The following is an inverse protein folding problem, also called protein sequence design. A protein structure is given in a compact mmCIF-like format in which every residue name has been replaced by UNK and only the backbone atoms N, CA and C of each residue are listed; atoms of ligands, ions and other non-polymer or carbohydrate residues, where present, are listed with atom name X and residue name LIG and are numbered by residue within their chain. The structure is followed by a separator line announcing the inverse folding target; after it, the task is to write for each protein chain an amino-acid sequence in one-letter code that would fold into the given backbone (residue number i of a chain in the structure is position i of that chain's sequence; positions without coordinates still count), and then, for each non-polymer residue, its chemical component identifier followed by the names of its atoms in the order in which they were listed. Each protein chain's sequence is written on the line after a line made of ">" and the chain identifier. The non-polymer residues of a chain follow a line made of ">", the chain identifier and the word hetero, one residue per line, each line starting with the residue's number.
data_IF_516187490624
#
_entry.id   IF_516187490624
#
_cell.length_a   1.000
_cell.length_b   1.000
_cell.length_c   1.000
_cell.angle_alpha   90.00
_cell.angle_beta   90.00
_cell.angle_gamma   90.00
#
_symmetry.space_group_name_H-M   'P 1'
#
loop_
_entity.id
_entity.type
_entity.pdbx_description
1 polymer ?
#
# COMPACT_ATOMS: atom_id res chain seq x y z
N UNK A 1 -4.88 -40.59 -47.48
CA UNK A 1 -4.94 -41.31 -46.61
C UNK A 1 -3.84 -40.00 -45.65
N UNK A 2 -4.02 -38.32 -46.39
CA UNK A 2 -2.94 -37.61 -45.53
C UNK A 2 -3.42 -36.26 -44.78
N UNK A 3 -4.31 -36.65 -44.21
CA UNK A 3 -5.30 -35.78 -43.26
C UNK A 3 -5.04 -35.86 -41.61
N UNK A 4 -4.59 -37.04 -41.20
CA UNK A 4 -5.12 -37.51 -40.36
C UNK A 4 -3.87 -37.37 -39.28
N UNK A 5 -2.36 -37.47 -40.23
CA UNK A 5 -1.22 -36.88 -39.40
C UNK A 5 -0.86 -35.35 -38.97
N UNK A 6 -1.41 -34.53 -40.26
CA UNK A 6 -1.64 -32.77 -39.95
C UNK A 6 -1.90 -32.47 -39.03
N UNK A 7 -3.34 -32.86 -38.68
CA UNK A 7 -4.53 -32.63 -37.74
C UNK A 7 -3.92 -33.08 -36.60
N UNK A 8 -3.47 -34.23 -36.30
CA UNK A 8 -2.55 -34.34 -34.60
C UNK A 8 -1.42 -33.57 -34.50
N UNK A 9 -0.43 -33.09 -35.31
CA UNK A 9 0.50 -32.13 -35.43
C UNK A 9 -0.35 -30.43 -35.24
N UNK A 10 -1.20 -30.40 -35.73
CA UNK A 10 -1.54 -28.86 -35.58
C UNK A 10 -2.08 -28.73 -33.71
N UNK A 11 -3.32 -30.03 -33.60
CA UNK A 11 -3.56 -30.17 -31.69
C UNK A 11 -2.41 -30.49 -30.98
N UNK A 12 -1.41 -31.08 -31.40
CA UNK A 12 0.07 -31.14 -30.46
C UNK A 12 0.75 -29.35 -30.33
N UNK A 13 0.68 -28.95 -31.30
CA UNK A 13 1.15 -27.19 -31.32
C UNK A 13 0.16 -26.45 -30.44
N UNK A 14 -1.14 -26.51 -30.40
CA UNK A 14 -2.03 -25.68 -29.68
C UNK A 14 -1.85 -26.11 -28.30
N UNK A 15 -1.38 -27.37 -27.54
CA UNK A 15 -1.51 -28.06 -26.33
C UNK A 15 -0.30 -27.20 -25.36
N UNK A 16 0.77 -27.91 -27.05
CA UNK A 16 2.08 -26.90 -25.88
C UNK A 16 2.40 -25.69 -25.74
N UNK A 17 1.65 -24.52 -26.71
CA UNK A 17 1.19 -23.42 -26.78
C UNK A 17 0.45 -23.00 -25.53
N UNK A 18 -1.13 -23.35 -25.36
CA UNK A 18 -1.51 -23.44 -23.94
C UNK A 18 -0.81 -23.41 -22.75
N UNK A 19 0.01 -24.36 -22.77
CA UNK A 19 0.56 -25.27 -21.31
C UNK A 19 1.75 -24.37 -20.84
N UNK A 20 2.45 -23.42 -22.49
CA UNK A 20 3.72 -22.74 -21.92
C UNK A 20 3.39 -21.21 -21.64
N UNK A 21 1.71 -20.78 -22.07
CA UNK A 21 1.54 -19.75 -21.52
C UNK A 21 0.81 -19.61 -19.83
N UNK A 22 -0.22 -21.01 -19.95
CA UNK A 22 -0.46 -21.34 -18.12
C UNK A 22 1.07 -21.56 -17.32
N UNK A 23 2.02 -22.01 -18.03
CA UNK A 23 3.28 -22.10 -16.92
C UNK A 23 3.91 -20.83 -16.83
N UNK A 24 3.73 -19.81 -17.81
CA UNK A 24 4.21 -18.34 -18.27
C UNK A 24 3.68 -17.78 -17.07
N UNK A 25 1.89 -17.68 -17.28
CA UNK A 25 1.19 -17.07 -16.28
C UNK A 25 1.59 -16.92 -14.93
N UNK A 26 1.65 -18.53 -14.72
CA UNK A 26 1.99 -19.07 -13.11
C UNK A 26 3.39 -18.95 -12.59
N UNK A 27 4.21 -18.80 -13.21
CA UNK A 27 5.73 -17.83 -13.09
C UNK A 27 5.30 -16.59 -13.12
N UNK A 28 4.38 -15.66 -13.84
CA UNK A 28 4.41 -14.25 -13.13
C UNK A 28 4.03 -14.20 -12.09
N UNK A 29 2.25 -14.99 -11.67
CA UNK A 29 1.70 -14.70 -10.41
C UNK A 29 2.71 -14.92 -9.17
N UNK A 30 3.99 -16.24 -9.36
CA UNK A 30 4.45 -16.53 -8.44
C UNK A 30 5.82 -15.13 -8.41
N UNK A 31 5.83 -14.83 -9.49
CA UNK A 31 7.44 -13.64 -8.72
C UNK A 31 5.93 -12.37 -8.64
N UNK A 32 4.55 -12.11 -8.87
CA UNK A 32 4.57 -10.90 -8.36
C UNK A 32 4.51 -10.94 -7.10
N UNK A 33 3.64 -12.17 -6.37
CA UNK A 33 3.28 -12.38 -4.44
C UNK A 33 4.94 -12.18 -4.12
N UNK A 34 5.71 -13.07 -4.55
CA UNK A 34 7.13 -12.71 -4.52
C UNK A 34 8.03 -11.28 -4.02
N UNK A 35 7.72 -10.66 -4.89
CA UNK A 35 7.79 -9.12 -4.75
C UNK A 35 6.94 -8.53 -3.63
N UNK A 36 5.65 -8.51 -3.91
CA UNK A 36 4.67 -7.80 -2.96
C UNK A 36 5.12 -8.50 -1.15
N UNK A 37 5.59 -9.71 -1.38
CA UNK A 37 6.14 -10.13 0.12
C UNK A 37 7.26 -8.97 0.59
N UNK A 38 8.37 -9.57 -0.56
CA UNK A 38 9.57 -8.35 0.02
C UNK A 38 9.63 -7.24 0.01
N UNK A 39 9.07 -6.51 -0.50
CA UNK A 39 8.18 -5.24 0.05
C UNK A 39 7.02 -4.96 1.40
N UNK A 40 6.33 -5.76 1.93
CA UNK A 40 5.62 -5.95 3.30
C UNK A 40 6.59 -6.11 4.06
N UNK A 41 7.65 -6.75 3.47
CA UNK A 41 8.73 -7.15 4.81
C UNK A 41 9.56 -6.12 4.76
N UNK A 42 10.31 -5.42 4.09
CA UNK A 42 10.90 -4.34 3.88
C UNK A 42 10.30 -3.04 4.69
N UNK A 43 9.54 -3.04 4.53
CA UNK A 43 8.38 -1.94 4.97
C UNK A 43 7.55 -1.64 6.88
N UNK A 44 7.74 -3.40 6.80
CA UNK A 44 7.57 -3.87 8.46
C UNK A 44 8.89 -3.58 9.26
N UNK A 45 10.53 -4.13 8.93
CA UNK A 45 11.30 -3.88 9.03
C UNK A 45 12.13 -2.10 9.55
N UNK A 46 11.18 -1.43 9.06
CA UNK A 46 11.68 0.07 8.64
C UNK A 46 11.79 0.46 9.98
N UNK A 47 12.66 1.49 10.03
CA UNK A 47 12.70 2.42 11.05
C UNK A 47 11.03 3.03 11.13
N UNK A 48 10.52 3.30 12.38
CA UNK A 48 9.10 4.40 12.37
C UNK A 48 8.91 5.34 11.94
N UNK A 49 10.26 5.99 12.46
CA UNK A 49 10.33 7.21 11.50
C UNK A 49 10.65 7.49 10.47
N UNK A 50 11.30 6.57 9.72
CA UNK A 50 11.52 6.22 8.60
C UNK A 50 10.56 6.12 7.40
N UNK A 51 9.60 5.23 8.26
CA UNK A 51 8.54 4.48 7.68
C UNK A 51 7.49 6.03 7.33
N UNK A 52 7.42 6.93 8.75
CA UNK A 52 6.51 8.34 8.49
C UNK A 52 7.20 8.82 7.47
N UNK A 53 8.46 9.50 7.47
CA UNK A 53 8.65 10.13 6.17
C UNK A 53 8.46 9.56 4.62
N UNK A 54 8.58 8.01 4.93
CA UNK A 54 8.06 7.47 3.03
C UNK A 54 6.68 7.70 3.24
N UNK A 55 5.91 7.67 3.78
CA UNK A 55 4.27 8.21 3.95
C UNK A 55 4.14 9.84 3.45
N UNK A 56 5.04 10.36 4.38
CA UNK A 56 5.09 12.11 3.86
C UNK A 56 5.06 12.09 2.76
N UNK A 57 6.63 12.12 2.02
CA UNK A 57 7.56 11.79 0.36
C UNK A 57 6.03 11.13 -0.46
N UNK A 58 5.17 10.21 -0.23
CA UNK A 58 4.26 9.77 -1.12
C UNK A 58 2.95 10.99 -1.50
N UNK A 59 2.77 11.62 -0.03
CA UNK A 59 1.64 12.58 0.05
C UNK A 59 2.40 13.88 -1.10
N UNK A 60 3.61 13.99 -0.94
CA UNK A 60 4.51 15.03 -1.46
C UNK A 60 3.96 14.52 -3.05
N UNK A 61 4.56 13.32 -3.32
CA UNK A 61 4.50 12.88 -4.78
C UNK A 61 2.95 12.56 -5.36
N UNK A 62 2.40 12.82 -4.62
CA UNK A 62 0.99 12.73 -5.11
C UNK A 62 0.32 13.93 -4.70
N UNK A 63 1.57 14.91 -5.23
CA UNK A 63 1.05 16.75 -4.69
C UNK A 63 -0.25 17.05 -3.83
N UNK A 64 0.16 16.22 -2.71
CA UNK A 64 -0.62 17.33 -1.68
C UNK A 64 0.51 17.69 -1.14
N UNK A 65 0.71 18.79 0.22
CA UNK A 65 1.47 19.84 0.58
C UNK A 65 1.18 19.63 1.88
N UNK A 66 2.50 18.54 2.19
CA UNK A 66 2.75 18.13 3.88
C UNK A 66 3.39 19.36 4.61
N UNK A 67 2.76 20.25 5.37
CA UNK A 67 3.19 21.09 6.52
C UNK A 67 3.46 20.78 7.45
N UNK A 68 3.51 19.64 8.05
CA UNK A 68 4.06 19.08 9.20
C UNK A 68 4.55 17.78 8.96
N UNK A 69 5.29 17.27 10.07
CA UNK A 69 5.73 15.98 10.34
C UNK A 69 6.44 16.20 12.17
N UNK A 70 5.44 14.91 12.74
CA UNK A 70 5.77 15.60 14.27
C UNK A 70 7.74 14.58 14.44
N UNK A 71 7.96 15.50 15.26
CA UNK A 71 9.00 14.90 15.65
C UNK A 71 9.15 13.61 16.68
N UNK A 72 10.29 12.88 16.71
CA UNK A 72 10.58 11.80 17.40
C UNK A 72 9.59 11.64 18.76
N UNK A 73 8.80 11.11 19.23
CA UNK A 73 8.51 11.18 20.51
C UNK A 73 6.62 10.96 20.78
N UNK A 74 5.94 10.86 21.69
CA UNK A 74 4.72 11.33 22.29
C UNK A 74 4.15 11.64 21.33
N UNK A 75 3.95 11.41 20.22
CA UNK A 75 2.67 12.17 19.17
C UNK A 75 1.64 12.68 19.63
N UNK A 76 0.73 13.53 20.08
CA UNK A 76 -0.43 13.74 20.31
C UNK A 76 -1.77 13.25 18.95
N UNK A 77 -1.35 11.56 18.64
CA UNK A 77 -1.95 11.21 17.58
C UNK A 77 -2.42 11.43 16.17
N UNK A 78 -1.76 12.86 15.87
CA UNK A 78 -0.88 12.94 14.50
C UNK A 78 0.66 13.12 14.08
N UNK A 79 0.38 12.50 13.22
CA UNK A 79 2.33 12.15 12.78
C UNK A 79 2.81 13.23 11.56
N UNK A 80 1.56 13.44 10.64
CA UNK A 80 1.77 13.99 9.36
C UNK A 80 0.45 15.14 9.33
N UNK A 81 0.78 16.29 8.82
CA UNK A 81 0.02 17.20 8.57
C UNK A 81 -0.25 17.97 7.10
N UNK A 82 -1.32 17.35 6.26
CA UNK A 82 -1.21 17.73 4.83
C UNK A 82 -2.25 18.43 4.42
N UNK A 83 -1.91 19.21 3.38
CA UNK A 83 -3.13 20.33 2.46
C UNK A 83 -3.38 19.71 1.06
N UNK A 84 -4.50 20.07 0.59
CA UNK A 84 -4.85 19.98 -0.93
C UNK A 84 -4.32 21.24 -1.72
N UNK A 85 -3.60 22.23 -1.09
CA UNK A 85 -2.81 23.50 -1.49
C UNK A 85 -1.62 24.35 -0.78
N UNK A 86 -0.73 24.83 -1.32
CA UNK A 86 0.62 25.03 -0.30
C UNK A 86 0.33 26.06 0.56
N UNK A 87 -0.77 26.95 0.75
CA UNK A 87 -1.04 27.72 1.51
C UNK A 87 -2.42 27.23 2.37
N UNK A 88 -2.91 25.78 2.87
CA UNK A 88 -3.57 25.76 3.61
C UNK A 88 -4.66 26.15 3.68
N UNK A 89 -5.35 27.09 2.48
CA UNK A 89 -6.37 28.16 2.68
C UNK A 89 -7.50 27.02 2.30
N UNK A 90 -7.66 25.84 1.71
CA UNK A 90 -8.68 24.78 1.28
C UNK A 90 -9.12 23.66 2.00
N UNK A 91 -10.29 23.32 2.43
CA UNK A 91 -10.24 22.20 3.28
C UNK A 91 -10.59 21.17 2.04
N UNK A 92 -10.20 19.86 2.39
CA UNK A 92 -9.97 19.24 4.06
C UNK A 92 -8.62 19.33 4.42
N UNK A 93 -8.57 19.69 5.52
CA UNK A 93 -6.87 19.46 6.35
C UNK A 93 -6.95 17.82 6.57
N UNK A 94 -5.68 17.32 6.04
CA UNK A 94 -5.48 16.01 5.97
C UNK A 94 -4.63 15.82 7.35
N UNK A 95 -4.95 15.23 8.31
CA UNK A 95 -4.24 14.63 9.23
C UNK A 95 -4.06 13.02 9.24
N UNK A 96 -2.87 13.10 8.95
CA UNK A 96 -2.25 11.44 8.95
C UNK A 96 -1.40 10.51 10.34
N UNK A 97 -2.30 9.67 10.62
CA UNK A 97 -1.35 9.05 11.75
C UNK A 97 -1.19 7.56 10.94
N UNK A 98 0.45 7.01 11.31
CA UNK A 98 1.39 6.23 11.05
C UNK A 98 1.74 4.99 11.99
N UNK A 99 1.63 3.96 11.67
CA UNK A 99 1.38 2.84 12.85
C UNK A 99 2.33 1.64 11.69
N UNK A 100 3.66 1.87 12.24
CA UNK A 100 4.47 0.13 11.76
C UNK A 100 4.57 -0.44 12.76
N UNK A 101 3.53 -1.02 12.66
CA UNK A 101 3.12 -2.68 13.76
C UNK A 101 3.10 -3.97 12.97
N UNK A 102 3.44 -4.64 13.74
CA UNK A 102 2.85 -5.92 13.04
C UNK A 102 1.75 -6.77 13.06
N UNK A 103 0.89 -6.01 14.45
CA UNK A 103 -0.55 -6.55 14.77
C UNK A 103 -1.35 -5.71 14.01
N UNK A 104 -3.05 -6.25 13.63
CA UNK A 104 -3.63 -5.49 13.23
C UNK A 104 -3.79 -4.44 14.64
N UNK A 105 -4.27 -3.39 13.92
CA UNK A 105 -4.88 -1.85 14.65
C UNK A 105 -6.71 -2.64 15.14
N UNK A 106 -6.52 -2.07 16.71
CA UNK A 106 -7.53 -2.42 17.27
C UNK A 106 -8.43 -1.00 16.75
N UNK A 107 -10.07 -1.29 17.04
CA UNK A 107 -10.74 -0.71 16.95
C UNK A 107 -10.44 0.45 18.44
N UNK A 108 -10.21 0.49 19.15
CA UNK A 108 -9.97 1.02 20.23
C UNK A 108 -8.53 2.63 19.31
N UNK A 109 -7.59 1.90 19.06
CA UNK A 109 -6.66 2.65 17.85
C UNK A 109 -7.07 3.86 17.12
N UNK A 110 -7.49 3.06 16.32
CA UNK A 110 -8.77 3.88 15.52
C UNK A 110 -9.62 4.89 15.75
N UNK A 111 -10.00 4.78 17.30
CA UNK A 111 -11.34 5.78 17.68
C UNK A 111 -10.50 6.92 18.64
N UNK A 112 -9.10 6.19 19.01
CA UNK A 112 -8.09 7.28 19.56
C UNK A 112 -7.40 8.38 18.38
N UNK A 113 -7.32 7.79 17.17
CA UNK A 113 -7.14 8.88 16.13
C UNK A 113 -8.27 9.92 15.57
N UNK A 114 -9.58 9.09 15.77
CA UNK A 114 -10.87 9.71 15.27
C UNK A 114 -11.06 11.30 16.41
N UNK A 115 -10.87 10.67 17.23
CA UNK A 115 -11.05 11.82 18.38
C UNK A 115 -10.24 13.16 18.75
N UNK A 116 -9.05 13.11 17.55
CA UNK A 116 -8.08 14.28 17.13
C UNK A 116 -8.64 14.82 15.92
N UNK A 117 -9.60 14.45 15.42
CA UNK A 117 -9.87 15.22 14.29
C UNK A 117 -10.72 16.15 14.42
N UNK A 118 -11.21 17.23 13.31
CA UNK A 118 -11.99 18.14 13.92
C UNK A 118 -13.01 17.89 12.59
N UNK A 119 -13.70 19.12 12.67
CA UNK A 119 -15.10 18.60 11.56
C UNK A 119 -14.85 18.93 10.31
N UNK A 120 -13.82 19.82 9.90
CA UNK A 120 -13.36 20.34 8.25
C UNK A 120 -12.03 19.08 7.89
N UNK A 121 -11.96 18.19 9.44
CA UNK A 121 -10.66 17.70 8.79
C UNK A 121 -10.68 15.99 8.37
N UNK A 122 -9.80 15.09 7.31
CA UNK A 122 -9.99 13.85 6.70
C UNK A 122 -8.86 13.20 7.60
N UNK A 123 -9.14 12.08 7.95
CA UNK A 123 -8.45 11.43 8.50
C UNK A 123 -7.70 10.26 7.57
N UNK A 124 -6.38 9.95 8.01
CA UNK A 124 -5.51 8.96 6.96
C UNK A 124 -5.14 8.25 8.05
N UNK A 125 -5.18 7.01 8.12
CA UNK A 125 -4.62 5.88 9.24
C UNK A 125 -3.86 4.94 8.25
N UNK A 126 -2.27 4.89 8.33
CA UNK A 126 -1.60 3.99 7.46
C UNK A 126 -0.90 2.95 8.72
N UNK A 127 -0.90 1.86 8.35
CA UNK A 127 -0.52 0.47 9.04
C UNK A 127 -0.27 -0.28 8.20
N UNK A 128 0.64 -0.98 8.27
CA UNK A 128 1.59 -2.04 7.70
C UNK A 128 1.04 -3.73 8.94
N UNK A 129 0.38 -3.75 9.51
CA UNK A 129 -0.25 -4.61 10.01
C UNK A 129 -1.49 -4.66 10.11
N UNK A 130 -2.43 -4.22 9.13
CA UNK A 130 -3.68 -4.21 8.55
C UNK A 130 -4.63 -3.71 9.90
N UNK A 131 -6.11 -3.97 9.65
CA UNK A 131 -7.56 -3.82 10.92
C UNK A 131 -7.69 -4.79 11.40
N UNK A 132 -8.47 -4.77 12.62
CA UNK A 132 -9.25 -5.94 12.99
C UNK A 132 -10.61 -5.66 12.37
N UNK A 133 -11.57 -6.93 12.02
CA UNK A 133 -12.59 -6.55 11.75
C UNK A 133 -13.66 -6.01 12.43
#
# INVERSE_FOLDING_TARGET
>A
DGNAAEVAAAVSAVDDADNNAKAASVTFEEAEEQAWAEVSQYLRAMNPYDFQDLVADLLRAMSYHVTWVSPPGKDGGVDILAWPDALGTRPPRIKVQVKRQQQAVSVEGLRSFMAVLGDDDVGLFVCTGGFTK
#
